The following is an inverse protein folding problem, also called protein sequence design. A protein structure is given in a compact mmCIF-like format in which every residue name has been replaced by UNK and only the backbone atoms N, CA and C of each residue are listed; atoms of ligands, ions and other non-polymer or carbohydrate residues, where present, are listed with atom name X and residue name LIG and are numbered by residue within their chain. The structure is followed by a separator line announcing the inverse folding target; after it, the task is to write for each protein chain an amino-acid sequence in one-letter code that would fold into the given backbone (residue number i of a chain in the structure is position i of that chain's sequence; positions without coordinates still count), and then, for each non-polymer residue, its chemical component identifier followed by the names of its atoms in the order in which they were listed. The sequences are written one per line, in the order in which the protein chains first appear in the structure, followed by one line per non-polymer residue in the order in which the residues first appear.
data_IF_811228104102
#
_entry.id   IF_811228104102
#
_cell.length_a   1.000
_cell.length_b   1.000
_cell.length_c   1.000
_cell.angle_alpha   90.00
_cell.angle_beta   90.00
_cell.angle_gamma   90.00
#
_symmetry.space_group_name_H-M   'P 1'
#
loop_
_entity.id
_entity.type
_entity.pdbx_description
1 polymer ?
#
# COMPACT_ATOMS: atom_id res chain seq x y z
N UNK A 1 2.60 -51.25 -40.70
CA UNK A 1 1.42 -50.01 -41.28
C UNK A 1 2.69 -49.22 -39.99
N UNK A 2 3.31 -48.45 -40.51
CA UNK A 2 3.86 -47.07 -39.47
C UNK A 2 2.99 -46.40 -39.17
N UNK A 3 2.72 -45.29 -38.01
CA UNK A 3 2.93 -44.10 -37.23
C UNK A 3 3.24 -44.06 -36.40
N UNK A 4 3.99 -42.65 -36.45
CA UNK A 4 5.37 -42.24 -35.94
C UNK A 4 5.18 -41.09 -35.39
N UNK A 5 5.14 -40.47 -34.54
CA UNK A 5 5.29 -39.10 -34.05
C UNK A 5 3.81 -37.59 -34.45
N UNK A 6 3.80 -37.24 -33.61
CA UNK A 6 4.88 -35.70 -33.34
C UNK A 6 3.41 -34.68 -32.05
N UNK A 7 3.90 -34.22 -31.14
CA UNK A 7 3.69 -33.04 -30.33
C UNK A 7 4.56 -31.98 -30.97
N UNK A 8 3.46 -31.51 -31.55
CA UNK A 8 3.72 -29.69 -31.27
C UNK A 8 2.44 -28.64 -31.13
N UNK A 9 3.53 -28.12 -29.73
CA UNK A 9 2.15 -27.19 -28.99
C UNK A 9 3.15 -26.04 -30.17
N UNK A 10 1.74 -24.86 -30.66
CA UNK A 10 1.86 -23.70 -31.31
C UNK A 10 1.29 -22.69 -30.55
N UNK A 11 2.53 -21.71 -30.10
CA UNK A 11 3.04 -20.15 -29.53
C UNK A 11 1.80 -19.24 -30.72
N UNK A 12 0.78 -18.84 -30.55
CA UNK A 12 0.50 -17.25 -30.96
C UNK A 12 0.33 -16.45 -30.13
N UNK A 13 1.53 -15.23 -30.57
CA UNK A 13 1.70 -14.13 -30.26
C UNK A 13 1.74 -13.19 -31.54
N UNK A 14 0.78 -12.17 -31.52
CA UNK A 14 1.02 -11.01 -32.31
C UNK A 14 0.95 -10.91 -33.78
N UNK A 15 -0.04 -9.99 -34.50
CA UNK A 15 -0.01 -9.05 -35.09
C UNK A 15 -1.40 -8.13 -35.22
N UNK A 16 -1.44 -7.35 -35.16
CA UNK A 16 -2.05 -5.78 -35.66
C UNK A 16 -2.38 -6.00 -37.11
N UNK A 17 -3.56 -5.24 -37.44
CA UNK A 17 -3.75 -5.19 -39.13
C UNK A 17 -4.63 -3.31 -38.86
N UNK A 18 -4.19 -2.51 -39.25
CA UNK A 18 -5.32 -1.32 -40.22
C UNK A 18 -4.02 -0.46 -40.86
N UNK A 19 -4.31 -0.09 -41.99
CA UNK A 19 -5.75 0.96 -42.15
C UNK A 19 -6.51 0.91 -43.28
N UNK A 20 -7.52 1.63 -43.06
CA UNK A 20 -8.31 2.78 -43.92
C UNK A 20 -9.22 3.28 -43.44
N UNK A 21 -9.37 4.85 -43.81
CA UNK A 21 -10.43 5.63 -44.23
C UNK A 21 -10.05 6.38 -45.27
N UNK A 22 -11.49 6.77 -45.90
CA UNK A 22 -12.28 8.09 -45.54
C UNK A 22 -13.66 8.18 -46.14
N UNK A 23 -14.28 9.03 -45.68
CA UNK A 23 -14.57 10.25 -45.33
C UNK A 23 -15.53 10.64 -44.86
N UNK A 24 -15.91 12.05 -43.75
CA UNK A 24 -16.72 12.86 -43.74
C UNK A 24 -18.21 12.38 -43.58
N UNK A 25 -18.59 13.63 -42.34
CA UNK A 25 -20.24 13.79 -42.07
C UNK A 25 -21.16 13.41 -41.30
N UNK A 26 -21.67 12.94 -40.20
CA UNK A 26 -22.82 13.77 -39.57
C UNK A 26 -22.32 13.84 -38.19
N UNK A 27 -22.93 15.85 -37.88
CA UNK A 27 -22.83 15.68 -35.94
C UNK A 27 -24.01 15.15 -35.80
N UNK A 28 -23.56 14.33 -33.98
CA UNK A 28 -24.55 13.93 -33.40
C UNK A 28 -24.16 13.61 -32.18
N UNK A 29 -24.41 14.69 -31.12
CA UNK A 29 -24.73 14.86 -29.62
C UNK A 29 -24.43 13.82 -28.72
N UNK A 30 -24.00 14.26 -27.89
CA UNK A 30 -23.13 13.31 -26.49
C UNK A 30 -24.42 13.26 -25.81
N UNK A 31 -25.04 12.28 -25.78
CA UNK A 31 -25.75 12.01 -24.32
C UNK A 31 -26.24 10.32 -24.77
N UNK A 32 -24.98 9.82 -24.02
CA UNK A 32 -25.74 8.57 -23.74
C UNK A 32 -24.53 8.21 -22.67
N UNK A 33 -25.13 7.79 -21.15
CA UNK A 33 -24.16 7.40 -20.18
C UNK A 33 -23.17 6.19 -20.41
N UNK A 34 -21.94 6.20 -20.58
CA UNK A 34 -21.24 5.28 -20.40
C UNK A 34 -21.14 4.79 -18.51
N UNK A 35 -21.18 3.43 -18.20
CA UNK A 35 -21.45 3.17 -17.26
C UNK A 35 -20.82 4.25 -15.78
N UNK A 36 -22.05 5.10 -15.64
CA UNK A 36 -21.15 6.30 -14.78
C UNK A 36 -20.69 5.72 -13.63
N UNK A 37 -19.39 5.80 -13.00
CA UNK A 37 -18.85 5.88 -11.74
C UNK A 37 -20.48 7.06 -10.79
N UNK A 38 -20.46 6.26 -10.01
CA UNK A 38 -21.45 6.94 -9.07
C UNK A 38 -20.11 7.61 -8.17
N UNK A 39 -20.20 8.82 -8.31
CA UNK A 39 -19.29 9.42 -7.37
C UNK A 39 -20.44 10.24 -6.07
N UNK A 40 -20.10 9.73 -4.88
CA UNK A 40 -21.06 10.26 -4.03
C UNK A 40 -20.34 11.77 -3.53
N UNK A 41 -20.67 12.57 -4.23
CA UNK A 41 -20.24 13.97 -4.25
C UNK A 41 -20.26 14.27 -2.85
N UNK A 42 -19.72 14.25 -2.02
CA UNK A 42 -19.91 14.94 -0.99
C UNK A 42 -19.05 16.67 -0.73
N UNK A 43 -20.03 17.41 -0.68
CA UNK A 43 -19.52 18.82 -0.32
C UNK A 43 -18.28 18.81 0.64
N UNK A 44 -17.39 20.02 0.76
CA UNK A 44 -16.84 20.53 1.63
C UNK A 44 -17.23 20.40 2.74
N UNK A 45 -18.21 21.23 2.92
CA UNK A 45 -19.04 21.61 4.45
C UNK A 45 -19.57 19.71 5.31
N UNK A 46 -19.67 19.21 4.10
CA UNK A 46 -20.23 17.70 4.69
C UNK A 46 -19.25 16.32 5.13
N UNK A 47 -17.98 17.00 4.60
CA UNK A 47 -16.94 15.50 5.16
C UNK A 47 -17.20 15.29 6.28
N UNK A 48 -17.58 16.00 7.19
CA UNK A 48 -17.48 15.34 8.76
C UNK A 48 -18.80 15.22 9.39
N UNK A 49 -19.92 14.94 8.24
CA UNK A 49 -20.59 14.23 8.81
C UNK A 49 -20.48 13.07 8.19
N UNK A 50 -20.29 12.44 9.27
CA UNK A 50 -19.91 10.38 9.48
C UNK A 50 -21.25 9.86 9.27
N UNK A 51 -22.56 10.35 8.64
CA UNK A 51 -23.25 9.01 8.28
C UNK A 51 -23.21 9.60 6.48
N UNK A 52 -23.33 10.62 6.32
CA UNK A 52 -23.09 11.10 4.54
C UNK A 52 -22.00 10.37 4.29
N UNK A 53 -20.92 10.68 4.69
CA UNK A 53 -19.83 9.90 4.49
C UNK A 53 -19.62 8.39 4.65
N UNK A 54 -20.17 7.71 5.36
CA UNK A 54 -20.41 6.52 5.18
C UNK A 54 -21.35 6.04 4.40
N UNK A 55 -22.58 6.60 4.29
CA UNK A 55 -23.36 6.56 2.72
C UNK A 55 -22.89 6.63 1.35
N UNK A 56 -21.73 7.69 1.63
CA UNK A 56 -21.03 7.98 0.68
C UNK A 56 -20.23 6.95 -0.05
N UNK A 57 -19.48 6.13 0.67
CA UNK A 57 -19.03 5.21 0.61
C UNK A 57 -19.33 3.57 0.45
N UNK A 58 -20.52 3.82 0.98
CA UNK A 58 -21.48 2.70 0.62
C UNK A 58 -21.69 2.01 -1.16
N UNK A 59 -22.00 3.48 -1.53
CA UNK A 59 -22.43 3.42 -3.10
C UNK A 59 -21.09 3.84 -3.93
N UNK A 60 -20.38 4.05 -3.57
CA UNK A 60 -19.36 4.27 -4.50
C UNK A 60 -18.37 2.91 -4.45
N UNK A 61 -17.97 2.60 -5.83
CA UNK A 61 -17.46 1.00 -6.11
C UNK A 61 -15.79 1.46 -7.00
N UNK A 62 -15.08 0.40 -5.88
CA UNK A 62 -13.60 0.50 -6.82
C UNK A 62 -12.85 1.87 -6.63
N UNK A 63 -11.83 2.11 -7.08
CA UNK A 63 -10.83 3.12 -6.78
C UNK A 63 -10.88 4.30 -7.79
N UNK A 64 -10.77 5.67 -6.89
CA UNK A 64 -10.82 6.51 -7.71
C UNK A 64 -9.32 7.24 -7.82
N UNK A 65 -8.66 7.12 -9.35
CA UNK A 65 -7.75 7.58 -9.72
C UNK A 65 -7.33 9.29 -9.24
N UNK A 66 -8.49 9.89 -9.04
CA UNK A 66 -8.17 11.30 -8.86
C UNK A 66 -7.84 11.63 -7.23
N UNK A 67 -8.90 11.26 -6.38
CA UNK A 67 -9.07 10.75 -5.15
C UNK A 67 -7.75 10.60 -4.94
N UNK A 68 -7.29 9.65 -5.23
CA UNK A 68 -5.52 9.44 -4.95
C UNK A 68 -4.31 10.56 -5.05
N UNK A 69 -4.94 10.89 -6.40
CA UNK A 69 -3.82 11.91 -6.66
C UNK A 69 -4.01 13.00 -6.13
N UNK A 70 -5.18 13.27 -5.36
CA UNK A 70 -5.03 14.72 -4.22
C UNK A 70 -4.40 13.89 -3.14
N UNK A 71 -4.59 12.76 -2.47
CA UNK A 71 -4.09 12.23 -1.19
C UNK A 71 -2.85 12.65 -1.24
N UNK A 72 -2.00 11.70 -2.51
CA UNK A 72 -0.93 11.46 -2.40
C UNK A 72 0.09 13.16 -2.72
N UNK A 73 -0.75 14.00 -3.41
CA UNK A 73 -0.33 15.68 -3.37
C UNK A 73 -0.39 16.05 -2.08
N UNK A 74 -1.47 15.90 -0.89
CA UNK A 74 -1.69 16.44 0.18
C UNK A 74 -0.50 15.49 1.15
N UNK A 75 -0.34 14.59 1.01
CA UNK A 75 1.18 13.69 1.65
C UNK A 75 2.40 14.49 1.18
N UNK A 76 2.70 15.00 -0.01
CA UNK A 76 3.76 15.74 -0.03
C UNK A 76 4.04 16.67 0.16
N UNK A 77 2.34 17.76 0.16
CA UNK A 77 2.59 19.27 0.73
C UNK A 77 3.08 19.27 2.28
N UNK A 78 2.45 18.13 2.87
CA UNK A 78 2.47 18.10 4.67
C UNK A 78 2.94 17.29 5.03
N UNK A 79 3.91 16.01 4.13
CA UNK A 79 5.06 15.66 4.79
C UNK A 79 6.11 16.19 4.24
N UNK A 80 6.15 16.47 3.23
CA UNK A 80 7.65 16.19 2.75
C UNK A 80 8.14 17.88 2.86
N UNK A 81 6.55 18.39 2.18
CA UNK A 81 7.09 20.42 2.41
C UNK A 81 7.18 21.21 3.82
N UNK A 82 6.32 20.45 4.59
CA UNK A 82 6.01 20.91 5.73
C UNK A 82 4.93 22.50 6.13
N UNK A 83 3.77 22.30 5.02
CA UNK A 83 2.76 22.87 4.38
C UNK A 83 1.46 22.05 4.50
N UNK A 84 1.66 21.93 6.46
CA UNK A 84 0.18 21.28 7.04
C UNK A 84 -0.93 22.26 6.18
N UNK A 85 -1.33 23.24 5.80
CA UNK A 85 -2.75 24.13 5.30
C UNK A 85 -2.90 23.97 3.80
N UNK A 86 -2.18 23.51 3.21
CA UNK A 86 -2.05 23.22 1.73
C UNK A 86 -2.40 21.79 1.89
N UNK A 87 -1.61 20.99 2.96
CA UNK A 87 -1.96 19.65 3.14
C UNK A 87 -3.60 19.32 3.43
N UNK A 88 -3.84 19.89 4.18
CA UNK A 88 -5.63 20.29 4.29
C UNK A 88 -6.65 20.29 3.30
N UNK A 89 -6.34 21.36 2.46
CA UNK A 89 -6.33 21.30 1.33
C UNK A 89 -6.86 20.68 0.18
N UNK A 90 -5.60 19.70 0.28
CA UNK A 90 -5.44 18.32 -0.97
C UNK A 90 -6.10 17.59 -0.42
N UNK A 91 -6.15 17.09 0.89
CA UNK A 91 -6.76 16.02 1.83
C UNK A 91 -8.39 15.92 1.59
N UNK A 92 -8.41 17.62 1.77
CA UNK A 92 -10.47 17.74 1.74
C UNK A 92 -10.55 17.31 0.01
N UNK A 93 -10.24 18.11 -1.08
CA UNK A 93 -10.41 17.51 -2.25
C UNK A 93 -10.19 16.10 -2.17
N UNK A 94 -8.98 15.19 -2.05
CA UNK A 94 -8.96 14.01 -2.09
C UNK A 94 -10.61 13.16 -1.69
N UNK A 95 -11.10 13.87 -0.58
CA UNK A 95 -12.44 13.23 0.48
C UNK A 95 -13.29 13.01 -0.38
N UNK A 96 -13.54 14.49 -0.80
CA UNK A 96 -14.82 14.88 -1.64
C UNK A 96 -14.86 14.25 -3.45
N UNK A 97 -13.63 13.62 -3.79
CA UNK A 97 -13.87 12.82 -4.79
C UNK A 97 -14.07 11.57 -4.34
N UNK A 98 -13.38 10.47 -3.39
CA UNK A 98 -13.73 9.79 -2.87
C UNK A 98 -13.01 9.49 -1.17
N UNK A 99 -14.10 9.37 -0.17
CA UNK A 99 -14.16 8.94 1.21
C UNK A 99 -13.10 8.14 1.20
N UNK A 100 -12.20 7.92 1.95
CA UNK A 100 -11.14 6.91 2.44
C UNK A 100 -10.24 7.40 3.66
N UNK A 101 -10.73 5.96 4.26
CA UNK A 101 -9.96 5.96 5.52
C UNK A 101 -8.62 6.85 5.92
N UNK A 102 -7.23 6.73 5.16
CA UNK A 102 -5.85 7.08 4.78
C UNK A 102 -5.99 8.46 4.76
N UNK A 103 -7.31 8.84 4.02
CA UNK A 103 -7.37 10.82 3.50
C UNK A 103 -7.98 11.12 4.95
N UNK A 104 -8.80 10.51 5.50
CA UNK A 104 -9.38 11.01 7.05
C UNK A 104 -8.42 11.32 7.96
N UNK A 105 -7.21 9.66 7.75
CA UNK A 105 -6.29 10.20 8.69
C UNK A 105 -5.04 10.82 8.82
N UNK A 106 -4.85 11.57 7.32
CA UNK A 106 -3.98 12.37 7.17
C UNK A 106 -4.47 13.63 7.32
N UNK A 107 -5.88 13.63 7.07
CA UNK A 107 -6.43 15.13 7.30
C UNK A 107 -6.30 15.44 8.67
N UNK A 108 -6.38 15.01 9.59
CA UNK A 108 -6.66 14.82 11.47
C UNK A 108 -5.20 15.05 11.84
N UNK A 109 -3.85 14.50 10.85
CA UNK A 109 -2.76 14.83 11.35
C UNK A 109 -2.81 16.63 10.92
N UNK A 110 -2.83 16.56 9.88
CA UNK A 110 -2.85 18.16 9.24
C UNK A 110 -3.52 19.29 10.13
N UNK A 111 -4.62 18.86 10.50
CA UNK A 111 -5.83 19.64 11.18
C UNK A 111 -4.95 19.87 12.68
N UNK A 112 -4.77 18.76 13.44
CA UNK A 112 -4.08 18.85 14.09
C UNK A 112 -2.73 19.57 14.86
N UNK A 113 -2.14 19.95 13.37
CA UNK A 113 -0.71 20.26 13.66
C UNK A 113 -1.43 21.88 13.65
N UNK A 114 -1.99 21.83 13.29
CA UNK A 114 -2.72 23.87 12.59
C UNK A 114 -3.69 24.13 14.23
N UNK A 115 -3.68 23.08 15.10
CA UNK A 115 -4.74 23.12 16.36
C UNK A 115 -6.02 23.79 16.08
N UNK A 116 -6.50 23.30 14.78
CA UNK A 116 -8.04 22.81 14.90
C UNK A 116 -8.41 21.49 15.21
N UNK A 117 -8.52 21.49 16.67
CA UNK A 117 -8.63 20.05 17.10
C UNK A 117 -9.35 19.36 17.31
N UNK A 118 -10.96 20.53 16.75
CA UNK A 118 -12.00 19.89 16.68
C UNK A 118 -12.54 19.20 15.20
N UNK A 119 -12.17 19.88 14.23
CA UNK A 119 -11.90 19.01 13.10
C UNK A 119 -10.77 17.52 12.82
N UNK A 120 -9.83 17.81 13.43
CA UNK A 120 -9.29 16.98 13.49
C UNK A 120 -9.39 15.88 14.48
N UNK A 121 -10.48 15.65 15.45
CA UNK A 121 -11.01 14.78 16.29
C UNK A 121 -12.29 13.95 14.96
N UNK A 122 -12.72 15.03 14.79
CA UNK A 122 -14.04 14.38 13.55
C UNK A 122 -13.16 13.58 12.85
N UNK A 123 -12.37 14.21 11.76
CA UNK A 123 -11.19 13.46 10.94
C UNK A 123 -10.87 11.89 11.01
N UNK A 124 -10.35 11.96 12.39
CA UNK A 124 -9.97 10.80 12.69
C UNK A 124 -11.23 9.89 13.36
N UNK A 125 -11.72 10.27 14.03
CA UNK A 125 -13.02 9.72 14.08
C UNK A 125 -13.65 8.38 13.03
N UNK A 126 -13.40 9.52 11.70
CA UNK A 126 -14.10 9.02 10.37
C UNK A 126 -13.19 8.09 10.06
N UNK A 127 -11.69 8.13 9.52
CA UNK A 127 -10.70 7.45 9.95
C UNK A 127 -11.08 5.70 10.27
N UNK A 128 -11.23 5.79 11.70
CA UNK A 128 -11.48 4.84 12.63
C UNK A 128 -13.49 3.92 11.95
N UNK A 129 -13.83 4.93 11.68
CA UNK A 129 -14.76 3.95 11.21
C UNK A 129 -15.01 3.34 9.97
N UNK A 130 -13.88 4.46 8.65
CA UNK A 130 -13.53 3.53 7.65
C UNK A 130 -12.26 2.19 7.78
N UNK A 131 -12.37 2.12 9.15
CA UNK A 131 -11.52 1.14 9.59
C UNK A 131 -9.87 1.10 9.03
N UNK A 132 -9.30 2.70 9.19
CA UNK A 132 -7.76 2.58 8.63
C UNK A 132 -7.02 1.70 10.08
N UNK A 133 -6.05 1.40 9.34
CA UNK A 133 -4.99 0.29 9.97
C UNK A 133 -3.55 1.21 10.20
N UNK A 134 -2.84 0.97 11.09
CA UNK A 134 -3.71 0.23 12.40
C UNK A 134 -4.21 0.68 13.33
N UNK A 135 -5.49 0.71 14.10
CA UNK A 135 -6.29 1.30 15.00
C UNK A 135 -5.54 1.81 16.18
N UNK A 136 -4.95 1.31 16.47
CA UNK A 136 -4.37 1.53 17.81
C UNK A 136 -3.54 2.96 17.46
N UNK A 137 -3.33 3.52 16.02
CA UNK A 137 -2.35 4.55 15.89
C UNK A 137 -3.80 5.60 15.89
N UNK A 138 -4.69 5.16 15.47
CA UNK A 138 -5.78 6.56 15.32
C UNK A 138 -5.99 7.09 16.57
N UNK A 139 -6.42 5.73 17.32
CA UNK A 139 -7.23 5.79 18.73
C UNK A 139 -5.94 6.98 19.22
N UNK A 140 -4.45 6.15 19.47
CA UNK A 140 -3.49 7.44 20.41
C UNK A 140 -3.72 8.74 19.93
N UNK A 141 -3.86 8.83 18.31
CA UNK A 141 -3.59 10.39 18.18
C UNK A 141 -5.36 11.34 18.46
N UNK A 142 -6.23 10.36 18.47
CA UNK A 142 -7.28 11.13 19.10
C UNK A 142 -7.45 11.46 20.82
N UNK A 143 -6.46 10.38 21.32
CA UNK A 143 -6.14 10.56 22.81
C UNK A 143 -5.29 12.03 22.68
N UNK A 144 -4.51 12.04 21.87
CA UNK A 144 -3.43 13.30 22.07
C UNK A 144 -4.37 14.74 21.75
N UNK A 145 -5.13 14.76 20.61
CA UNK A 145 -6.19 15.50 20.48
C UNK A 145 -7.06 16.34 21.38
N UNK A 146 -7.52 15.04 21.89
CA UNK A 146 -8.91 16.01 23.34
C UNK A 146 -7.87 15.87 24.64
N UNK A 147 -6.48 15.51 24.81
CA UNK A 147 -5.92 15.92 25.76
C UNK A 147 -5.14 17.47 25.64
N UNK A 148 -4.87 17.85 24.46
CA UNK A 148 -5.07 19.23 23.98
C UNK A 148 -6.29 20.07 23.80
N UNK A 149 -7.38 19.50 23.67
CA UNK A 149 -8.51 20.21 23.94
C UNK A 149 -8.92 20.46 25.31
N UNK A 150 -8.32 19.69 26.24
CA UNK A 150 -8.68 19.53 27.33
C UNK A 150 -9.70 18.79 27.80
N UNK A 151 -10.35 17.91 27.22
CA UNK A 151 -11.00 16.98 27.14
C UNK A 151 -10.66 15.63 28.17
N UNK A 152 -10.61 15.84 29.68
CA UNK A 152 -9.81 14.69 29.89
C UNK A 152 -10.44 13.15 29.75
N UNK A 153 -11.61 12.52 29.82
CA UNK A 153 -12.59 12.01 29.64
C UNK A 153 -12.31 11.34 28.75
N UNK A 154 -12.32 11.92 27.24
CA UNK A 154 -12.56 11.50 26.52
C UNK A 154 -10.44 10.99 25.73
N UNK A 155 -9.89 11.66 25.75
CA UNK A 155 -8.04 11.45 26.12
C UNK A 155 -8.27 10.51 27.08
N UNK A 156 -8.68 10.20 28.26
CA UNK A 156 -8.52 8.99 28.71
C UNK A 156 -8.70 7.79 27.69
N UNK A 157 -10.39 7.64 27.77
CA UNK A 157 -10.81 6.71 26.97
C UNK A 157 -9.82 6.06 25.79
N UNK A 158 -9.63 6.93 25.28
CA UNK A 158 -8.89 6.69 23.74
C UNK A 158 -7.58 6.16 23.59
N UNK A 159 -6.71 7.31 24.95
CA UNK A 159 -5.27 6.41 25.27
C UNK A 159 -5.52 4.95 25.41
N UNK A 160 -6.34 4.45 26.58
CA UNK A 160 -6.39 3.53 27.14
C UNK A 160 -7.03 2.33 25.85
N UNK A 161 -7.63 2.67 25.16
CA UNK A 161 -8.13 1.94 24.08
C UNK A 161 -7.01 1.82 23.35
N UNK A 162 -6.12 2.95 22.85
CA UNK A 162 -5.00 2.91 21.70
C UNK A 162 -4.35 1.73 22.73
N UNK A 163 -3.91 1.66 23.97
CA UNK A 163 -2.97 0.77 24.65
C UNK A 163 -3.34 -0.83 24.06
N UNK A 164 -4.84 -0.76 24.56
CA UNK A 164 -5.41 -2.50 24.02
C UNK A 164 -5.61 -2.93 23.00
N UNK A 165 -5.25 -2.00 21.96
CA UNK A 165 -5.44 -1.97 20.69
C UNK A 165 -3.85 -2.06 20.18
N UNK A 166 -2.70 -1.81 20.96
CA UNK A 166 -1.92 -2.13 20.57
C UNK A 166 -0.61 -1.46 20.65
N UNK A 167 -1.14 0.00 20.94
CA UNK A 167 0.28 0.84 20.43
C UNK A 167 0.43 0.91 22.62
N UNK A 168 1.65 0.19 21.98
CA UNK A 168 3.11 0.36 23.18
C UNK A 168 4.18 0.82 23.48
N UNK A 169 4.18 1.80 22.22
CA UNK A 169 5.70 2.73 22.83
C UNK A 169 5.55 3.34 23.88
N UNK A 170 6.04 3.18 25.14
CA UNK A 170 5.55 3.76 26.37
C UNK A 170 6.92 5.13 26.26
N UNK A 171 8.11 5.01 25.84
CA UNK A 171 8.62 6.46 25.93
C UNK A 171 7.68 7.16 25.17
N UNK A 172 6.68 6.92 24.10
CA UNK A 172 6.35 8.22 23.26
C UNK A 172 4.80 8.45 24.52
N UNK A 173 4.36 7.35 25.04
CA UNK A 173 3.19 7.70 26.05
C UNK A 173 3.13 9.00 27.02
N UNK A 174 4.77 8.44 27.65
CA UNK A 174 5.05 9.22 28.75
C UNK A 174 5.39 10.62 28.35
N UNK A 175 6.17 10.65 27.12
CA UNK A 175 6.79 12.13 26.79
C UNK A 175 6.41 12.46 26.01
N UNK A 176 5.37 12.35 25.09
CA UNK A 176 4.74 12.84 24.05
C UNK A 176 3.92 14.28 25.30
N UNK A 177 4.21 15.35 24.59
CA UNK A 177 3.73 16.79 24.72
C UNK A 177 2.59 16.96 24.52
N UNK A 178 1.68 16.50 23.81
CA UNK A 178 0.11 16.70 23.39
C UNK A 178 -0.56 15.79 24.13
N UNK A 179 -0.13 14.72 25.00
CA UNK A 179 -0.21 14.12 26.29
C UNK A 179 -0.55 15.03 27.63
N UNK A 180 0.42 15.94 28.05
CA UNK A 180 0.56 17.00 28.97
C UNK A 180 -0.55 17.16 29.98
N UNK A 181 -1.78 17.95 29.22
CA UNK A 181 -2.49 18.06 30.25
C UNK A 181 -3.26 16.44 30.74
N UNK A 182 -3.79 15.75 29.61
CA UNK A 182 -4.02 14.29 30.55
C UNK A 182 -3.45 13.74 31.93
N UNK A 183 -1.91 14.13 31.85
CA UNK A 183 -1.41 13.52 32.83
C UNK A 183 -0.86 14.62 33.69
N UNK A 184 -1.47 15.92 33.71
CA UNK A 184 -1.56 16.89 34.56
C UNK A 184 -2.95 16.19 35.36
N UNK A 185 -3.79 15.98 35.15
CA UNK A 185 -5.10 15.49 35.42
C UNK A 185 -5.79 14.66 35.76
N UNK A 186 -5.39 13.73 35.51
CA UNK A 186 -5.42 12.16 36.29
C UNK A 186 -4.50 11.24 36.79
N UNK A 187 -5.01 10.37 37.53
CA UNK A 187 -3.84 9.14 37.68
C UNK A 187 -3.02 8.49 36.93
N UNK A 188 -2.41 9.34 35.49
CA UNK A 188 -1.93 8.85 34.81
C UNK A 188 -1.24 7.63 34.71
N UNK A 189 -0.38 7.62 35.52
CA UNK A 189 1.10 7.09 35.35
C UNK A 189 0.32 5.53 36.12
N UNK A 190 -0.60 4.96 36.84
CA UNK A 190 -1.23 4.14 37.65
C UNK A 190 -2.28 3.54 36.36
N UNK A 191 -3.11 4.70 35.42
CA UNK A 191 -4.03 4.05 34.53
C UNK A 191 -3.29 3.63 33.47
N UNK A 192 -2.26 3.82 33.04
CA UNK A 192 -1.19 3.57 31.75
C UNK A 192 -0.32 2.33 32.12
N UNK A 193 -0.23 2.45 33.53
CA UNK A 193 0.74 1.07 33.64
C UNK A 193 -0.15 -0.24 34.49
N UNK A 194 -1.12 0.21 34.59
CA UNK A 194 -2.49 -0.89 34.75
C UNK A 194 -2.45 -1.09 32.92
N UNK A 195 -2.98 -0.65 32.12
CA UNK A 195 -3.49 -0.65 30.50
C UNK A 195 -1.72 -1.50 29.86
N UNK A 196 -0.76 -1.13 30.02
CA UNK A 196 0.21 -1.99 29.40
C UNK A 196 0.42 -2.95 30.17
N UNK A 197 0.24 -3.19 31.03
CA UNK A 197 0.27 -4.43 31.94
C UNK A 197 -0.01 -5.70 31.44
N UNK A 198 -1.17 -5.82 30.83
CA UNK A 198 -1.22 -6.34 29.18
C UNK A 198 -0.96 -6.54 28.35
N UNK A 199 0.32 -5.66 27.89
CA UNK A 199 0.74 -5.48 26.62
C UNK A 199 2.49 -6.26 26.43
N UNK A 200 2.13 -7.11 25.70
CA UNK A 200 3.75 -7.81 25.71
C UNK A 200 4.42 -6.71 24.25
N UNK A 201 5.60 -7.07 24.57
CA UNK A 201 7.09 -6.31 23.88
C UNK A 201 6.48 -5.74 22.83
N UNK A 202 6.63 -4.19 22.45
CA UNK A 202 6.00 -3.26 21.87
C UNK A 202 6.50 -3.46 20.27
N UNK A 203 7.79 -3.82 20.23
CA UNK A 203 7.61 -4.17 18.80
C UNK A 203 7.41 -5.61 18.05
N UNK A 204 7.26 -6.54 19.17
CA UNK A 204 6.43 -7.72 18.73
C UNK A 204 5.00 -7.33 18.20
N UNK A 205 4.47 -6.48 18.95
CA UNK A 205 3.30 -6.00 19.03
C UNK A 205 2.65 -5.32 17.47
N UNK A 206 3.33 -4.50 17.65
CA UNK A 206 3.59 -3.40 15.95
C UNK A 206 3.88 -4.61 14.78
N UNK A 207 4.97 -5.45 14.71
CA UNK A 207 4.92 -6.77 13.83
C UNK A 207 3.38 -7.12 13.64
N UNK A 208 3.22 -7.94 14.63
CA UNK A 208 2.00 -8.56 14.83
C UNK A 208 1.08 -7.49 14.32
N UNK A 209 0.45 -6.76 14.40
CA UNK A 209 -0.55 -5.40 13.56
C UNK A 209 -0.14 -5.97 12.20
N UNK A 210 1.05 -5.64 12.04
CA UNK A 210 1.63 -5.42 10.61
C UNK A 210 1.23 -6.67 9.62
N UNK A 211 1.72 -7.69 10.30
CA UNK A 211 1.91 -9.37 9.16
C UNK A 211 0.19 -9.76 9.22
N UNK A 212 -0.47 -9.27 10.04
CA UNK A 212 -2.06 -9.84 10.10
C UNK A 212 -2.66 -9.40 9.24
N UNK A 213 -2.47 -8.15 8.78
CA UNK A 213 -3.26 -7.80 7.39
C UNK A 213 -2.78 -7.82 6.00
N UNK A 214 -1.78 -9.24 6.07
CA UNK A 214 -1.76 -10.26 5.02
C UNK A 214 -2.29 -11.43 5.02
N UNK A 215 -3.06 -11.72 3.91
CA UNK A 215 -4.16 -12.64 3.98
C UNK A 215 -3.17 -13.56 3.12
N UNK A 216 -3.24 -15.44 4.03
CA UNK A 216 -2.95 -16.24 3.13
C UNK A 216 -2.73 -16.40 1.41
N UNK A 217 -2.20 -16.11 0.72
CA UNK A 217 -2.02 -16.36 -0.33
C UNK A 217 -2.87 -17.80 -1.11
N UNK A 218 -3.56 -17.55 -2.42
CA UNK A 218 -4.20 -18.75 -3.16
C UNK A 218 -2.87 -18.98 -4.11
N UNK A 219 -2.68 -20.40 -3.95
CA UNK A 219 -1.91 -20.94 -5.39
C UNK A 219 -2.53 -21.54 -6.24
N UNK A 220 -1.68 -21.45 -7.73
CA UNK A 220 -0.49 -20.98 -7.63
C UNK A 220 -0.89 -19.44 -7.95
N UNK A 221 0.12 -18.61 -7.30
CA UNK A 221 0.06 -17.13 -7.10
C UNK A 221 1.33 -16.79 -8.54
N UNK A 222 0.55 -16.05 -9.34
CA UNK A 222 0.88 -15.57 -10.71
C UNK A 222 1.16 -13.98 -10.66
N UNK A 223 2.39 -13.52 -10.72
CA UNK A 223 2.42 -11.70 -10.23
C UNK A 223 2.67 -11.10 -11.75
N UNK A 224 1.64 -11.58 -12.87
CA UNK A 224 1.95 -10.56 -14.08
C UNK A 224 1.20 -9.50 -14.01
N UNK A 225 0.94 -9.18 -15.18
CA UNK A 225 0.40 -7.36 -15.47
C UNK A 225 -0.99 -7.69 -15.19
N UNK A 226 -1.69 -8.48 -15.54
CA UNK A 226 -3.10 -9.10 -15.35
C UNK A 226 -3.27 -9.26 -13.72
N UNK A 227 -2.39 -9.11 -12.94
CA UNK A 227 -2.71 -9.74 -11.59
C UNK A 227 -2.48 -7.47 -10.77
N UNK A 228 -1.20 -7.16 -11.98
CA UNK A 228 -0.93 -5.77 -11.12
C UNK A 228 -2.33 -4.42 -11.74
N UNK A 229 -3.29 -5.88 -12.64
CA UNK A 229 -4.17 -4.64 -12.85
C UNK A 229 -5.41 -4.59 -12.15
N UNK A 230 -5.08 -5.85 -11.35
CA UNK A 230 -6.39 -6.70 -10.30
C UNK A 230 -6.43 -5.54 -9.03
N UNK A 231 -5.01 -4.91 -8.64
CA UNK A 231 -4.96 -4.26 -7.50
C UNK A 231 -5.66 -3.58 -6.74
N UNK A 232 -6.54 -3.61 -5.84
CA UNK A 232 -7.80 -2.92 -5.48
C UNK A 232 -7.55 -2.17 -4.25
N UNK A 233 -8.14 -1.98 -3.32
CA UNK A 233 -8.12 -0.75 -1.94
C UNK A 233 -7.39 -1.57 -1.02
N UNK A 234 -6.59 -2.81 -1.56
CA UNK A 234 -5.59 -3.15 0.15
C UNK A 234 -4.31 -2.81 0.33
N UNK A 235 -4.88 -1.25 0.32
CA UNK A 235 -2.90 -0.50 0.76
C UNK A 235 -2.55 -0.58 2.13
N UNK A 236 -1.51 -1.21 1.69
CA UNK A 236 -0.23 -1.05 2.94
C UNK A 236 -0.15 0.73 3.80
N UNK A 237 -0.56 1.05 5.10
CA UNK A 237 -0.31 2.28 5.39
C UNK A 237 0.84 2.37 5.90
N UNK A 238 1.27 3.98 5.68
CA UNK A 238 2.73 4.61 5.94
C UNK A 238 3.13 4.35 7.14
N UNK A 239 2.44 3.77 8.37
CA UNK A 239 2.53 3.69 9.69
C UNK A 239 3.39 2.63 9.60
N UNK A 240 3.50 1.81 8.59
CA UNK A 240 4.58 0.61 8.18
C UNK A 240 5.58 0.55 7.10
N UNK A 241 6.14 2.00 7.31
CA UNK A 241 7.24 2.07 6.59
C UNK A 241 8.68 1.86 7.43
N UNK A 242 8.65 0.92 8.40
CA UNK A 242 10.04 0.56 9.43
C UNK A 242 9.76 -0.92 8.36
N UNK A 243 8.66 -1.37 8.31
CA UNK A 243 8.94 -3.06 7.21
C UNK A 243 8.81 -2.86 5.63
N UNK A 244 8.14 -2.17 5.01
CA UNK A 244 8.17 -1.85 3.77
C UNK A 244 9.08 -0.33 3.46
N UNK A 245 10.63 -1.01 2.96
CA UNK A 245 11.66 0.05 3.12
C UNK A 245 11.38 1.23 1.73
N UNK A 246 10.35 0.40 0.46
CA UNK A 246 10.63 1.64 0.00
C UNK A 246 9.35 2.75 0.04
N UNK A 247 8.59 2.94 1.30
CA UNK A 247 7.64 3.95 1.77
C UNK A 247 8.83 5.51 2.15
N UNK A 248 10.35 4.90 2.05
CA UNK A 248 10.77 6.10 2.45
C UNK A 248 11.99 6.31 1.81
N UNK A 249 12.48 7.57 1.37
CA UNK A 249 13.11 8.00 0.70
C UNK A 249 14.53 7.79 1.77
N UNK A 250 15.43 7.25 1.25
CA UNK A 250 16.58 6.91 2.02
C UNK A 250 17.44 7.94 2.14
N UNK A 251 17.59 8.98 1.23
CA UNK A 251 18.40 10.20 1.23
C UNK A 251 17.76 11.63 1.87
N UNK A 252 16.49 11.71 2.15
CA UNK A 252 16.14 12.81 2.61
C UNK A 252 14.97 12.64 3.98
N UNK A 253 14.77 11.11 4.23
CA UNK A 253 14.07 11.06 5.49
C UNK A 253 12.44 12.02 5.23
N UNK A 254 11.78 11.30 4.32
CA UNK A 254 10.99 11.92 3.38
C UNK A 254 9.62 10.89 3.29
N UNK A 255 8.75 10.99 2.83
CA UNK A 255 7.80 9.64 2.68
C UNK A 255 7.73 10.22 0.60
N UNK A 256 7.83 8.44 0.34
CA UNK A 256 7.63 8.71 -1.08
C UNK A 256 6.04 8.65 -1.63
N UNK A 257 6.03 9.71 -2.27
CA UNK A 257 4.59 10.05 -2.33
C UNK A 257 4.52 10.08 -4.09
N UNK A 258 5.21 9.13 -4.54
CA UNK A 258 5.42 8.80 -5.92
C UNK A 258 4.72 7.00 -6.30
N UNK A 259 4.59 6.83 -5.25
CA UNK A 259 4.18 5.00 -5.11
C UNK A 259 3.07 4.81 -4.15
N UNK A 260 2.51 3.97 -4.66
CA UNK A 260 1.38 2.89 -3.81
C UNK A 260 1.66 1.74 -3.41
N UNK A 261 1.49 1.21 -1.98
CA UNK A 261 1.95 -0.66 -1.58
C UNK A 261 0.89 -0.80 -0.90
N UNK A 262 1.30 -1.90 -1.76
CA UNK A 262 -0.24 -3.18 -1.95
C UNK A 262 0.09 -4.28 -0.95
N UNK A 263 -0.95 -4.82 0.21
CA UNK A 263 -1.11 -6.40 0.04
C UNK A 263 -0.87 -7.07 -0.50
N UNK A 264 0.22 -8.05 -1.00
CA UNK A 264 -0.16 -9.43 -1.97
C UNK A 264 -0.84 -10.71 -1.18
N UNK A 265 -0.26 -11.00 -0.46
CA UNK A 265 -0.19 -11.55 0.61
C UNK A 265 0.45 -12.42 1.68
N UNK A 266 0.47 -13.60 3.00
CA UNK A 266 1.43 -14.45 3.40
C UNK A 266 1.78 -15.74 2.58
N UNK A 267 2.83 -15.71 2.73
CA UNK A 267 3.38 -16.64 1.75
C UNK A 267 3.78 -18.31 2.26
N UNK A 268 4.50 -17.48 3.37
CA UNK A 268 4.84 -18.71 4.17
C UNK A 268 4.54 -18.28 6.18
N UNK A 269 4.36 -19.18 6.55
CA UNK A 269 4.09 -18.93 7.99
C UNK A 269 4.43 -19.71 9.06
N UNK A 270 5.46 -19.57 10.05
CA UNK A 270 5.91 -20.46 10.67
C UNK A 270 6.25 -19.68 12.42
N UNK A 271 6.40 -20.42 13.24
CA UNK A 271 6.53 -19.83 14.37
C UNK A 271 7.87 -18.58 14.47
N UNK A 272 8.66 -19.32 13.59
CA UNK A 272 10.36 -18.54 13.96
C UNK A 272 10.30 -17.51 12.62
N UNK A 273 9.69 -17.90 11.60
CA UNK A 273 9.47 -16.99 10.27
C UNK A 273 8.29 -16.30 9.67
N UNK A 274 7.70 -15.84 9.25
CA UNK A 274 7.18 -14.74 8.54
C UNK A 274 7.10 -14.32 7.05
N UNK A 275 6.72 -14.96 5.76
CA UNK A 275 6.80 -14.41 4.21
C UNK A 275 5.87 -13.76 3.90
N UNK A 276 6.12 -12.82 3.80
CA UNK A 276 5.28 -11.68 3.10
C UNK A 276 5.42 -11.05 1.60
N UNK A 277 4.62 -10.42 0.87
CA UNK A 277 4.08 -10.41 -0.39
C UNK A 277 3.70 -9.32 -0.74
N UNK A 278 3.83 -8.10 -0.80
CA UNK A 278 3.77 -6.76 -1.24
C UNK A 278 4.13 -6.20 -2.77
N UNK A 279 2.97 -5.35 -2.95
CA UNK A 279 3.48 -4.41 -4.24
C UNK A 279 3.69 -3.08 -4.02
N UNK A 280 4.77 -2.71 -4.99
CA UNK A 280 4.58 -1.49 -5.11
C UNK A 280 4.65 -0.74 -6.88
N UNK A 281 3.74 0.20 -6.31
CA UNK A 281 3.29 0.71 -7.69
C UNK A 281 3.43 2.57 -8.20
N UNK A 282 4.29 2.47 -9.11
CA UNK A 282 4.16 3.83 -9.65
C UNK A 282 3.03 4.40 -10.01
N UNK A 283 2.56 5.60 -9.43
CA UNK A 283 1.57 6.14 -10.03
C UNK A 283 1.64 8.09 -10.53
N UNK A 284 3.02 8.12 -10.47
CA UNK A 284 3.42 9.41 -10.78
C UNK A 284 3.07 9.69 -12.41
N UNK A 285 4.03 8.22 -12.74
CA UNK A 285 4.61 8.36 -14.47
C UNK A 285 3.00 8.23 -15.49
N UNK A 286 3.12 8.70 -16.35
CA UNK A 286 1.88 8.35 -17.83
C UNK A 286 2.18 7.36 -18.22
N UNK A 287 0.66 6.72 -18.25
CA UNK A 287 0.40 5.29 -18.95
C UNK A 287 0.78 4.74 -17.80
N UNK A 288 0.66 3.37 -17.94
CA UNK A 288 0.60 2.00 -17.40
C UNK A 288 1.71 1.85 -16.58
N UNK A 289 2.55 1.76 -15.53
CA UNK A 289 3.57 1.50 -15.37
C UNK A 289 3.22 -0.50 -14.41
N UNK A 290 3.67 -1.56 -14.69
CA UNK A 290 3.31 -2.64 -14.58
C UNK A 290 3.77 -2.43 -12.67
N UNK A 291 3.38 -3.21 -11.33
CA UNK A 291 3.75 -3.00 -10.30
C UNK A 291 5.23 -3.94 -9.78
N UNK A 292 6.18 -3.42 -9.26
CA UNK A 292 6.86 -4.28 -8.69
C UNK A 292 6.27 -5.27 -7.58
N UNK A 293 7.16 -6.11 -7.37
CA UNK A 293 6.31 -7.14 -6.22
C UNK A 293 7.87 -7.55 -5.44
N UNK A 294 7.45 -7.77 -4.17
CA UNK A 294 8.97 -8.01 -3.07
C UNK A 294 7.98 -9.29 -2.22
N UNK A 295 8.89 -10.16 -2.45
CA UNK A 295 8.71 -11.21 -1.29
C UNK A 295 9.89 -11.01 -0.01
N UNK A 296 9.66 -10.86 0.83
CA UNK A 296 9.94 -10.57 2.48
C UNK A 296 9.91 -11.43 3.68
N UNK A 297 11.18 -12.09 3.85
CA UNK A 297 10.70 -12.53 5.09
C UNK A 297 11.82 -12.03 6.36
N UNK A 298 10.86 -12.39 7.13
CA UNK A 298 10.86 -11.48 8.86
C UNK A 298 11.32 -12.73 9.69
N UNK A 299 11.69 -12.27 10.80
CA UNK A 299 11.25 -12.93 11.92
C UNK A 299 10.38 -13.06 13.07
N UNK A 300 10.35 -13.54 14.02
CA UNK A 300 9.09 -13.90 14.82
C UNK A 300 8.91 -12.31 15.65
N UNK A 301 10.33 -11.49 15.49
CA UNK A 301 9.90 -10.28 15.65
C UNK A 301 9.81 -8.86 15.10
N UNK A 302 9.58 -9.39 13.52
CA UNK A 302 9.46 -8.18 12.43
C UNK A 302 11.07 -7.57 11.81
N UNK A 303 11.94 -8.67 12.59
CA UNK A 303 13.65 -8.10 11.86
C UNK A 303 13.52 -8.46 10.43
N UNK A 304 13.85 -7.80 9.34
CA UNK A 304 14.19 -8.51 8.08
C UNK A 304 15.72 -9.74 7.96
N UNK A 305 14.96 -10.94 7.37
CA UNK A 305 15.98 -12.16 7.26
C UNK A 305 16.35 -11.70 6.05
N UNK A 306 15.24 -11.56 4.79
CA UNK A 306 15.97 -11.53 3.20
C UNK A 306 14.91 -10.91 2.55
N UNK A 307 14.58 -10.50 1.21
CA UNK A 307 13.99 -9.63 0.51
C UNK A 307 14.45 -10.23 -0.96
N UNK A 308 13.51 -10.13 -1.75
CA UNK A 308 13.78 -10.13 -3.12
C UNK A 308 12.71 -9.77 -4.24
N UNK A 309 13.17 -8.81 -5.03
CA UNK A 309 12.42 -8.48 -6.14
C UNK A 309 11.93 -9.49 -7.05
N UNK A 310 10.38 -10.00 -6.87
CA UNK A 310 10.07 -10.87 -8.01
C UNK A 310 9.08 -10.75 -8.99
N UNK A 311 9.03 -9.78 -9.25
CA UNK A 311 7.80 -9.62 -10.00
C UNK A 311 8.34 -7.79 -10.77
N UNK A 312 7.85 -7.43 -11.73
CA UNK A 312 8.05 -6.13 -12.43
C UNK A 312 9.57 -5.98 -12.86
N UNK A 313 9.73 -4.55 -12.83
CA UNK A 313 10.89 -3.93 -13.28
C UNK A 313 11.41 -2.80 -12.27
N UNK A 314 12.55 -2.47 -11.49
CA UNK A 314 12.75 -0.72 -11.28
C UNK A 314 12.99 0.45 -12.03
N UNK A 315 14.02 -0.33 -12.74
CA UNK A 315 14.11 0.66 -14.04
C UNK A 315 14.07 -0.34 -15.52
N UNK A 316 13.31 0.57 -16.63
CA UNK A 316 12.58 -0.20 -17.65
C UNK A 316 13.64 -0.15 -18.71
N UNK A 317 14.87 -0.33 -18.23
CA UNK A 317 16.40 -0.87 -19.33
C UNK A 317 16.62 -2.65 -18.24
N UNK A 318 16.11 -2.72 -17.21
CA UNK A 318 16.12 -4.05 -16.64
C UNK A 318 15.28 -5.01 -17.11
N UNK A 319 15.36 -6.55 -16.89
CA UNK A 319 14.79 -7.39 -17.23
C UNK A 319 13.75 -7.26 -16.50
N UNK A 320 12.56 -7.17 -16.99
CA UNK A 320 10.81 -7.24 -16.71
C UNK A 320 10.77 -9.14 -16.13
N UNK A 321 10.43 -8.63 -14.57
CA UNK A 321 9.87 -10.26 -13.87
C UNK A 321 8.63 -10.55 -14.14
N UNK A 322 8.44 -11.79 -14.00
CA UNK A 322 6.94 -12.50 -13.57
C UNK A 322 7.23 -13.82 -12.78
N UNK A 323 6.84 -13.69 -11.71
CA UNK A 323 6.72 -14.86 -10.73
C UNK A 323 5.61 -15.50 -10.59
N UNK A 324 6.06 -17.06 -10.50
CA UNK A 324 4.86 -17.63 -9.83
C UNK A 324 5.13 -18.63 -9.01
N UNK A 325 4.01 -18.29 -7.44
CA UNK A 325 4.55 -19.20 -6.48
C UNK A 325 4.00 -19.87 -6.54
N UNK A 326 4.02 -21.20 -6.21
CA UNK A 326 4.01 -22.38 -5.82
C UNK A 326 3.42 -23.25 -4.88
N UNK A 327 2.70 -24.37 -4.91
CA UNK A 327 2.31 -24.88 -3.18
C UNK A 327 3.35 -25.44 -2.60
N UNK A 328 4.36 -25.84 -3.06
CA UNK A 328 5.41 -26.12 -2.58
C UNK A 328 6.70 -25.38 -1.90
N UNK A 329 6.47 -24.29 -2.10
CA UNK A 329 6.66 -23.05 -1.39
C UNK A 329 8.01 -22.40 -2.67
N UNK A 330 8.09 -22.98 -4.16
CA UNK A 330 9.05 -22.59 -4.85
C UNK A 330 8.53 -21.22 -5.38
N UNK A 331 9.49 -20.48 -5.44
CA UNK A 331 9.63 -19.57 -6.65
C UNK A 331 10.11 -19.35 -8.01
N UNK A 332 9.46 -19.24 -9.14
CA UNK A 332 9.64 -19.55 -10.23
C UNK A 332 9.72 -17.90 -10.90
N UNK A 333 10.69 -17.37 -11.23
CA UNK A 333 10.60 -15.91 -11.10
C UNK A 333 11.05 -16.00 -13.16
N UNK A 334 10.40 -15.76 -14.18
CA UNK A 334 11.15 -15.63 -15.66
C UNK A 334 11.61 -14.14 -15.50
N UNK A 335 12.61 -14.14 -16.22
CA UNK A 335 13.36 -12.73 -16.66
C UNK A 335 12.78 -12.33 -18.13
N UNK A 336 12.80 -11.02 -18.64
CA UNK A 336 12.30 -11.21 -19.68
C UNK A 336 12.48 -9.81 -20.30
N UNK A 337 13.28 -9.84 -21.61
CA UNK A 337 13.92 -8.77 -22.32
C UNK A 337 12.35 -8.38 -23.08
N UNK A 338 12.10 -6.76 -22.93
CA UNK A 338 11.55 -5.87 -23.94
C UNK A 338 12.02 -5.30 -24.85
N UNK A 339 11.59 -5.78 -25.94
CA UNK A 339 12.28 -5.49 -27.58
C UNK A 339 10.98 -4.70 -27.81
N UNK A 340 11.64 -2.81 -27.79
CA UNK A 340 10.88 -1.76 -28.26
C UNK A 340 11.42 -1.40 -29.94
N UNK A 341 9.80 -1.04 -30.68
CA UNK A 341 10.23 -0.53 -31.81
C UNK A 341 10.93 0.06 -32.46
N UNK A 342 11.35 1.44 -31.32
CA UNK A 342 12.38 2.38 -31.50
C UNK A 342 13.47 2.04 -30.45
N UNK A 343 14.53 2.42 -30.54
CA UNK A 343 15.82 2.24 -29.47
C UNK A 343 15.25 3.06 -28.24
N UNK A 344 15.42 2.42 -27.44
CA UNK A 344 14.72 3.28 -26.20
C UNK A 344 16.04 4.29 -25.70
N UNK A 345 17.42 4.12 -25.92
CA UNK A 345 18.22 4.49 -25.66
C UNK A 345 18.13 6.48 -25.86
N UNK A 346 17.21 6.28 -27.64
CA UNK A 346 17.71 7.43 -28.72
C UNK A 346 16.10 7.76 -28.46
N UNK A 347 15.49 7.43 -28.20
CA UNK A 347 13.84 7.45 -28.41
C UNK A 347 13.10 7.69 -27.04
N UNK A 348 13.86 6.80 -26.20
CA UNK A 348 13.50 6.50 -25.21
C UNK A 348 12.04 5.91 -24.56
N UNK A 349 11.49 5.54 -23.49
CA UNK A 349 10.79 4.32 -23.60
C UNK A 349 9.56 4.74 -23.27
N UNK A 350 9.08 6.24 -23.27
CA UNK A 350 7.57 6.99 -23.47
C UNK A 350 7.08 6.67 -24.69
N UNK A 351 6.16 6.53 -24.85
CA UNK A 351 4.96 6.24 -26.08
C UNK A 351 6.18 5.25 -27.64
N UNK A 352 7.10 4.20 -26.54
CA UNK A 352 7.31 3.76 -27.43
C UNK A 352 6.92 2.42 -27.45
N UNK A 353 6.16 1.77 -28.48
CA UNK A 353 5.40 0.22 -28.73
C UNK A 353 6.79 -0.65 -28.61
N UNK A 354 5.35 -1.31 -27.61
CA UNK A 354 6.49 -2.83 -27.58
C UNK A 354 6.46 -3.78 -28.61
N UNK A 355 7.78 -4.65 -29.26
CA UNK A 355 7.46 -4.89 -30.53
C UNK A 355 7.42 -6.33 -30.34
N UNK A 356 8.19 -7.16 -29.02
CA UNK A 356 8.70 -8.31 -28.33
C UNK A 356 8.50 -8.22 -27.44
N UNK A 357 8.65 -9.65 -26.34
CA UNK A 357 8.82 -9.95 -25.01
C UNK A 357 9.96 -11.33 -25.32
N UNK A 358 10.69 -11.18 -24.81
CA UNK A 358 11.73 -12.53 -24.68
C UNK A 358 12.23 -12.87 -23.87
N UNK A 359 11.84 -14.14 -23.32
CA UNK A 359 12.45 -14.60 -21.88
C UNK A 359 13.74 -15.06 -21.98
N UNK A 360 14.73 -14.74 -21.37
CA UNK A 360 16.28 -14.84 -21.22
C UNK A 360 16.32 -15.51 -20.24
N UNK A 361 16.23 -15.77 -19.11
CA UNK A 361 15.85 -16.87 -17.99
C UNK A 361 15.15 -16.85 -17.21
N UNK A 362 14.71 -18.60 -16.23
CA UNK A 362 13.94 -18.88 -15.71
C UNK A 362 14.90 -18.99 -14.18
N UNK A 363 14.64 -18.32 -13.15
CA UNK A 363 15.32 -18.51 -12.06
C UNK A 363 14.26 -19.42 -10.97
N UNK A 364 14.90 -20.41 -10.24
CA UNK A 364 14.17 -21.24 -9.85
C UNK A 364 15.18 -20.60 -8.29
N UNK A 365 13.97 -20.63 -7.34
CA UNK A 365 14.64 -20.07 -5.60
C UNK A 365 13.32 -21.06 -4.62
N UNK A 366 13.88 -21.44 -3.69
CA UNK A 366 13.16 -21.99 -2.31
C UNK A 366 13.48 -20.58 -0.90
N UNK A 367 12.33 -21.36 -0.36
CA UNK A 367 12.46 -20.35 0.89
C UNK A 367 12.96 -21.12 2.06
N UNK A 368 14.21 -21.28 2.62
CA UNK A 368 14.67 -22.18 3.64
C UNK A 368 13.56 -22.15 4.82
N UNK A 369 13.88 -23.17 5.72
CA UNK A 369 13.27 -22.83 6.98
C UNK A 369 13.88 -21.92 7.79
N UNK A 370 14.97 -21.05 7.75
CA UNK A 370 15.08 -19.34 8.43
C UNK A 370 14.80 -18.79 7.69
N UNK A 371 14.26 -18.94 6.57
CA UNK A 371 13.75 -17.61 5.61
C UNK A 371 14.13 -16.60 4.63
N UNK A 372 15.37 -17.70 4.20
CA UNK A 372 16.22 -17.18 3.26
C UNK A 372 15.61 -17.78 1.82
N UNK A 373 16.25 -17.03 0.49
CA UNK A 373 15.49 -17.37 -0.45
C UNK A 373 16.58 -17.57 -1.47
N UNK A 374 17.11 -18.89 -1.67
CA UNK A 374 17.95 -19.71 -2.34
C UNK A 374 17.70 -20.00 -3.39
N UNK A 375 18.69 -19.81 -4.53
CA UNK A 375 18.71 -20.28 -6.02
C UNK A 375 18.67 -22.36 -5.74
N UNK A 376 17.86 -22.58 -6.61
CA UNK A 376 18.11 -23.95 -6.62
C UNK A 376 19.67 -24.75 -7.23
N UNK A 377 19.72 -23.67 -8.05
CA UNK A 377 20.96 -24.27 -8.89
C UNK A 377 22.50 -24.19 -7.82
N UNK A 378 22.28 -23.40 -6.37
CA UNK A 378 23.36 -23.48 -5.73
C UNK A 378 23.23 -24.72 -4.51
N UNK A 379 22.18 -25.14 -4.97
CA UNK A 379 21.87 -26.03 -3.60
C UNK A 379 22.40 -27.52 -4.10
N UNK A 380 22.65 -27.68 -5.42
CA UNK A 380 23.13 -28.81 -5.60
C UNK A 380 24.92 -28.87 -5.82
N UNK A 381 25.78 -27.88 -5.49
CA UNK A 381 27.20 -27.82 -4.92
C UNK A 381 27.36 -27.58 -3.50
N UNK A 382 26.48 -27.94 -2.90
CA UNK A 382 26.71 -27.33 -1.25
C UNK A 382 26.60 -29.26 -0.52
N UNK A 383 26.33 -30.28 -1.73
CA UNK A 383 26.64 -31.80 -1.39
C UNK A 383 27.87 -32.22 -1.80
N UNK A 384 29.11 -31.55 -2.35
CA UNK A 384 30.20 -32.00 -3.06
C UNK A 384 31.53 -31.74 -2.09
#
# INVERSE_FOLDING_TARGET
MRYVLLLAAGISLFACNAPSTPDATTKADPQHPGQGQFTAVISEDQIFDKQLVLSAVSITKGKSRISDKYFLKGVDAYRNQKNPDEGVKLFKQSIMEQPQARAYFELGNALAELNNLKDAASAYEIAEVLDYKPTSKVLYNLACVYSRAQEAKAAHYYLISAIEFGYSNTKNIFGDKDLQYLRNVTDFNTEVAAALSGATDPDKLQWNLFWHEFKPVSYPLVLDEKYGKKLGEDYISYEYERFVAEMRNNDKFSREVGYEFYHVGLAKATDSVKTLVYAVKNVIMNGYVPPEYYIVSFDHVGKLIDKLLIGGHVLLKEPFRVATLTENGNIEIGLFSQVYKKDPENEGYEDNELEDVKLLEKQLYSITEDGHFVRKENLLGMNR
#
